data_IF_343352968158
#
_entry.id   IF_343352968158
#
_cell.length_a   1.000
_cell.length_b   1.000
_cell.length_c   1.000
_cell.angle_alpha   90.00
_cell.angle_beta   90.00
_cell.angle_gamma   90.00
#
_symmetry.space_group_name_H-M   'P 1'
#
loop_
_entity.id
_entity.type
_entity.pdbx_description
1 polymer ?
#
# COMPACT_ATOMS: atom_id res chain seq x y z
N UNK A 1 3.97 29.71 -11.77
CA UNK A 1 3.83 29.23 -10.42
C UNK A 1 3.31 27.77 -11.00
N UNK A 2 3.73 26.81 -11.46
CA UNK A 2 2.86 25.68 -11.89
C UNK A 2 3.07 24.45 -10.80
N UNK A 3 1.59 24.12 -10.20
CA UNK A 3 1.92 23.50 -9.23
C UNK A 3 1.53 22.00 -9.88
N UNK A 4 2.85 21.36 -9.54
CA UNK A 4 3.43 20.15 -9.07
C UNK A 4 1.93 19.02 -9.47
N UNK A 5 1.60 18.14 -10.30
CA UNK A 5 0.56 16.66 -10.13
C UNK A 5 0.88 16.18 -9.02
N UNK A 6 0.01 16.48 -7.86
CA UNK A 6 0.06 15.56 -7.11
C UNK A 6 -0.62 14.63 -7.37
N UNK A 7 0.35 13.38 -7.29
CA UNK A 7 -0.14 12.09 -7.31
C UNK A 7 -1.66 12.30 -6.65
N UNK A 8 -2.46 11.84 -7.22
CA UNK A 8 -4.29 11.66 -6.83
C UNK A 8 -4.11 10.46 -5.95
N UNK A 9 -4.58 10.63 -4.55
CA UNK A 9 -4.58 9.42 -3.47
C UNK A 9 -5.18 8.33 -4.51
N UNK A 10 -4.52 7.38 -4.43
CA UNK A 10 -5.13 6.02 -5.35
C UNK A 10 -6.43 6.15 -5.05
N UNK A 11 -7.59 5.50 -5.98
CA UNK A 11 -8.85 5.18 -5.50
C UNK A 11 -9.29 3.88 -4.57
N UNK A 12 -7.98 3.21 -4.96
CA UNK A 12 -8.12 1.63 -4.37
C UNK A 12 -6.40 0.78 -4.12
N UNK A 13 -6.16 1.09 -2.56
CA UNK A 13 -5.41 0.58 -2.35
C UNK A 13 -5.19 -1.78 -2.02
N UNK A 14 -4.44 -2.28 -2.30
CA UNK A 14 -4.60 -3.59 -2.04
C UNK A 14 -3.08 -4.07 -0.66
N UNK A 15 -3.45 -4.26 0.66
CA UNK A 15 -2.42 -4.45 1.44
C UNK A 15 -2.13 -6.05 1.22
N UNK A 16 -1.01 -6.52 0.97
CA UNK A 16 -0.90 -7.34 0.76
C UNK A 16 0.53 -8.17 1.42
N UNK A 17 0.49 -8.39 2.84
CA UNK A 17 1.32 -9.51 3.57
C UNK A 17 1.78 -11.15 2.97
N UNK A 18 3.19 -11.19 2.81
CA UNK A 18 3.62 -12.55 2.34
C UNK A 18 4.40 -13.07 3.47
N UNK A 19 4.92 -14.29 3.33
CA UNK A 19 6.45 -14.37 3.96
C UNK A 19 7.46 -14.01 2.90
N UNK A 20 7.40 -12.87 2.73
CA UNK A 20 8.74 -12.49 2.01
C UNK A 20 8.66 -11.09 2.08
N UNK A 21 7.50 -10.49 3.02
CA UNK A 21 7.77 -9.05 3.39
C UNK A 21 5.87 -8.55 2.73
N UNK A 22 5.92 -7.34 2.96
CA UNK A 22 4.43 -6.54 2.81
C UNK A 22 5.08 -5.62 1.54
N UNK A 23 3.68 -5.83 0.74
CA UNK A 23 3.39 -5.22 -0.64
C UNK A 23 2.07 -4.16 -0.53
N UNK A 24 2.15 -2.89 -1.50
CA UNK A 24 1.19 -2.46 -1.74
C UNK A 24 0.76 -2.48 -3.69
N UNK A 25 -0.80 -2.30 -3.51
CA UNK A 25 -0.48 -2.55 -4.62
C UNK A 25 -2.12 -1.16 -5.42
N UNK A 26 -1.21 -0.49 -5.92
CA UNK A 26 -2.42 0.55 -6.23
C UNK A 26 -3.44 0.66 -7.47
N UNK A 27 -4.24 1.03 -7.49
CA UNK A 27 -4.85 1.31 -8.75
C UNK A 27 -6.20 2.43 -8.49
N UNK A 28 -6.54 2.84 -9.78
CA UNK A 28 -7.76 3.63 -9.87
C UNK A 28 -9.34 2.97 -9.74
N UNK A 29 -10.19 3.76 -9.68
CA UNK A 29 -11.86 3.24 -9.41
C UNK A 29 -11.70 1.78 -10.37
N UNK A 30 -11.07 1.60 -11.91
CA UNK A 30 -11.50 0.68 -13.02
C UNK A 30 -10.63 -0.61 -12.22
N UNK A 31 -9.44 -0.41 -11.65
CA UNK A 31 -8.91 -1.63 -11.31
C UNK A 31 -8.32 -2.21 -12.27
N UNK A 32 -7.96 -1.96 -13.13
CA UNK A 32 -7.92 -2.79 -14.32
C UNK A 32 -6.17 -2.95 -14.60
N UNK A 33 -5.35 -1.77 -13.67
CA UNK A 33 -3.62 -1.65 -13.81
C UNK A 33 -3.42 -1.75 -12.73
N UNK A 34 -2.77 -2.30 -12.03
CA UNK A 34 -1.85 -2.28 -10.93
C UNK A 34 -0.35 -1.65 -10.74
N UNK A 35 -0.34 -1.13 -10.00
CA UNK A 35 1.01 -0.07 -9.80
C UNK A 35 1.62 -0.75 -8.52
N UNK A 36 2.95 -1.72 -8.43
CA UNK A 36 3.53 -2.47 -7.15
C UNK A 36 4.14 -1.58 -6.77
N UNK A 37 4.31 -1.14 -5.48
CA UNK A 37 5.26 -0.81 -4.34
C UNK A 37 5.88 -1.40 -4.32
N UNK A 38 7.94 -0.66 -3.86
CA UNK A 38 8.98 -1.76 -3.21
C UNK A 38 7.90 -2.37 -2.06
N UNK A 39 9.04 -3.18 -2.02
CA UNK A 39 8.83 -4.38 -0.93
C UNK A 39 8.86 -3.64 0.45
N UNK A 40 7.79 -4.10 1.89
CA UNK A 40 8.27 -3.26 3.19
C UNK A 40 8.47 -4.42 3.97
N UNK A 41 9.32 -4.41 4.83
CA UNK A 41 9.60 -5.74 5.94
C UNK A 41 10.09 -6.88 5.12
N UNK A 42 10.90 -6.60 4.15
CA UNK A 42 11.50 -7.47 3.43
C UNK A 42 12.46 -8.67 4.26
N UNK A 43 11.72 -9.84 3.88
CA UNK A 43 12.41 -11.17 4.26
C UNK A 43 11.93 -11.60 5.94
N UNK A 44 11.15 -10.62 6.37
CA UNK A 44 9.94 -11.03 7.25
C UNK A 44 8.38 -11.19 7.24
N UNK A 45 7.72 -12.72 7.50
CA UNK A 45 6.66 -13.25 7.43
C UNK A 45 5.69 -12.32 8.05
N UNK A 46 4.39 -11.60 7.30
CA UNK A 46 3.89 -10.61 7.30
C UNK A 46 2.35 -11.61 7.70
N UNK A 47 1.67 -11.54 8.45
CA UNK A 47 0.18 -11.98 8.41
C UNK A 47 -0.76 -11.28 8.43
N UNK A 48 -0.57 -9.92 9.18
CA UNK A 48 -1.64 -9.24 9.08
C UNK A 48 -1.07 -7.56 8.77
N UNK A 49 -1.76 -7.01 7.87
CA UNK A 49 -1.10 -5.76 7.36
C UNK A 49 -2.61 -4.63 7.04
N UNK A 50 -2.78 -3.27 7.62
CA UNK A 50 -3.83 -2.50 8.14
C UNK A 50 -3.58 -1.39 7.73
N UNK A 51 -4.52 -0.73 6.76
CA UNK A 51 -4.90 0.88 7.18
C UNK A 51 -5.46 1.46 8.15
N UNK A 52 -4.84 2.13 9.55
CA UNK A 52 -5.98 2.98 9.99
C UNK A 52 -6.37 4.34 8.84
N UNK A 53 -7.94 4.60 8.58
CA UNK A 53 -8.06 5.37 7.99
C UNK A 53 -8.79 6.83 9.09
N UNK A 54 -8.68 6.75 10.40
CA UNK A 54 -8.86 7.84 10.86
C UNK A 54 -7.92 8.59 11.35
N UNK A 55 -6.70 8.25 11.38
CA UNK A 55 -5.08 8.54 11.75
C UNK A 55 -4.68 9.31 9.88
N UNK A 56 -4.92 9.59 9.50
CA UNK A 56 -4.27 9.96 7.93
C UNK A 56 -3.91 8.85 7.10
N UNK A 57 -4.05 7.73 7.49
CA UNK A 57 -3.64 6.56 6.79
C UNK A 57 -2.76 5.97 6.75
N UNK A 58 -2.63 6.05 8.11
CA UNK A 58 -1.21 5.11 8.73
C UNK A 58 -1.45 3.78 8.38
N UNK A 59 -0.31 2.68 8.68
CA UNK A 59 -0.41 1.09 7.97
C UNK A 59 0.27 0.91 8.68
N UNK A 60 -0.24 -0.21 9.31
CA UNK A 60 0.16 -1.29 10.49
C UNK A 60 0.33 -2.30 9.89
N UNK A 61 1.19 -3.37 9.92
CA UNK A 61 2.14 -4.91 9.49
C UNK A 61 2.24 -5.66 11.22
N UNK A 62 2.01 -6.56 11.10
CA UNK A 62 2.30 -7.34 11.80
C UNK A 62 3.04 -9.00 11.53
N UNK A 63 4.59 -8.46 11.84
CA UNK A 63 5.70 -8.98 11.35
C UNK A 63 5.91 -9.81 12.42
N UNK A 64 6.83 -10.89 12.23
CA UNK A 64 7.49 -12.19 12.68
C UNK A 64 9.29 -11.86 12.64
#
# INVERSE_FOLDING_TARGET
>A
MSQKNGVSKPDVALLVGTRKGAFVLSSDSKRKKWELSEVYCRGGDVYHFVQDRRNGGTVYAAVN
#
